data_IF_196701479166
#
_entry.id   IF_196701479166
#
_cell.length_a   1.000
_cell.length_b   1.000
_cell.length_c   1.000
_cell.angle_alpha   90.00
_cell.angle_beta   90.00
_cell.angle_gamma   90.00
#
_symmetry.space_group_name_H-M   'P 1'
#
loop_
_entity.id
_entity.type
_entity.pdbx_description
1 polymer ?
#
# COMPACT_ATOMS: atom_id res chain seq x y z
N UNK A 1 -3.00 -23.00 40.13
CA UNK A 1 -2.24 -21.96 39.01
C UNK A 1 -0.88 -21.91 38.65
N UNK A 2 -0.04 -21.46 38.01
CA UNK A 2 1.30 -21.70 37.55
C UNK A 2 1.47 -20.23 37.69
N UNK A 3 2.83 -19.96 38.77
CA UNK A 3 3.59 -18.41 39.30
C UNK A 3 3.96 -17.65 37.98
N UNK A 4 3.99 -16.76 38.18
CA UNK A 4 4.67 -15.64 36.68
C UNK A 4 6.22 -15.93 36.58
N UNK A 5 6.91 -16.10 35.63
CA UNK A 5 7.71 -16.43 35.00
C UNK A 5 8.01 -17.90 36.06
N UNK A 6 7.39 -18.96 36.20
CA UNK A 6 7.72 -19.98 36.69
C UNK A 6 8.89 -20.88 36.10
N UNK A 7 8.66 -20.80 35.08
CA UNK A 7 9.94 -21.74 34.35
C UNK A 7 10.47 -20.64 32.70
N UNK A 8 10.55 -19.50 33.41
CA UNK A 8 11.06 -18.51 32.71
C UNK A 8 12.61 -19.03 31.99
N UNK A 9 13.01 -19.27 30.62
CA UNK A 9 14.34 -19.30 30.30
C UNK A 9 14.65 -21.07 30.59
N UNK A 10 14.11 -21.91 30.83
CA UNK A 10 14.00 -23.39 31.19
C UNK A 10 14.43 -23.52 30.02
N UNK A 11 15.59 -23.36 29.20
CA UNK A 11 15.96 -23.75 27.99
C UNK A 11 16.49 -25.18 27.84
N UNK A 12 16.38 -26.30 28.94
CA UNK A 12 16.60 -27.66 28.98
C UNK A 12 15.19 -28.48 29.28
N UNK A 13 13.80 -27.81 29.68
CA UNK A 13 12.65 -28.40 30.06
C UNK A 13 12.44 -28.52 28.22
N UNK A 14 12.30 -30.03 27.96
CA UNK A 14 11.97 -30.95 27.22
C UNK A 14 9.97 -30.94 27.00
N UNK A 15 9.55 -31.29 28.40
CA UNK A 15 8.18 -31.79 28.25
C UNK A 15 7.57 -31.28 29.65
N UNK A 16 6.64 -30.88 30.21
CA UNK A 16 5.59 -30.87 31.37
C UNK A 16 4.05 -31.51 31.03
N UNK A 17 4.11 -32.41 32.20
CA UNK A 17 2.89 -32.13 32.69
C UNK A 17 2.11 -31.11 33.77
N UNK A 18 1.57 -30.33 33.10
CA UNK A 18 0.75 -29.30 34.64
C UNK A 18 -0.68 -30.31 35.05
N UNK A 19 -0.22 -30.30 36.22
CA UNK A 19 -1.22 -30.84 37.59
C UNK A 19 -2.79 -30.64 37.21
N UNK A 20 -3.85 -31.52 37.57
CA UNK A 20 -4.91 -30.74 37.41
C UNK A 20 -5.36 -30.27 38.35
N UNK A 21 -6.52 -28.95 38.51
CA UNK A 21 -6.34 -28.06 39.56
C UNK A 21 -5.51 -26.79 39.00
N UNK A 22 -4.92 -26.72 38.52
CA UNK A 22 -4.02 -25.39 37.93
C UNK A 22 -5.54 -25.15 36.97
N UNK A 23 -5.59 -23.51 37.76
CA UNK A 23 -6.61 -23.03 36.88
C UNK A 23 -5.83 -22.01 35.86
N UNK A 24 -4.94 -21.45 36.32
CA UNK A 24 -4.61 -20.27 35.33
C UNK A 24 -2.67 -20.76 35.28
N UNK A 25 -2.33 -19.87 34.20
CA UNK A 25 -1.12 -19.99 33.87
C UNK A 25 -0.77 -18.26 33.32
N UNK A 26 0.26 -17.88 34.01
CA UNK A 26 0.28 -16.59 34.32
C UNK A 26 1.50 -15.95 33.52
N UNK A 27 1.84 -14.77 33.46
CA UNK A 27 2.97 -13.93 32.97
C UNK A 27 3.83 -14.73 32.59
N UNK A 28 4.10 -14.83 31.62
CA UNK A 28 5.62 -15.29 31.32
C UNK A 28 5.93 -16.51 31.62
N UNK A 29 5.32 -17.64 32.14
CA UNK A 29 5.30 -18.85 32.90
C UNK A 29 6.41 -19.78 32.25
N UNK A 30 6.12 -19.90 31.38
CA UNK A 30 7.39 -20.35 30.28
C UNK A 30 8.16 -19.95 29.04
N UNK A 31 8.07 -18.51 29.67
CA UNK A 31 8.81 -17.66 28.34
C UNK A 31 10.59 -18.13 28.19
N UNK A 32 10.52 -18.25 27.08
CA UNK A 32 12.29 -18.99 26.20
C UNK A 32 12.17 -20.26 27.54
N UNK A 33 11.38 -20.96 26.80
CA UNK A 33 11.51 -22.38 27.16
C UNK A 33 11.76 -22.76 25.52
N UNK A 34 13.03 -22.72 25.44
CA UNK A 34 13.48 -22.62 23.99
C UNK A 34 13.17 -24.23 23.59
N UNK A 35 13.62 -25.16 24.38
CA UNK A 35 13.28 -26.84 24.12
C UNK A 35 12.11 -27.68 24.47
N UNK A 36 11.31 -26.92 25.00
CA UNK A 36 10.05 -27.45 25.44
C UNK A 36 9.15 -27.81 23.78
N UNK A 37 9.08 -29.20 23.73
CA UNK A 37 8.41 -30.23 22.85
C UNK A 37 7.18 -30.47 22.59
N UNK A 38 6.85 -30.65 24.04
CA UNK A 38 5.78 -31.01 24.89
C UNK A 38 5.03 -30.37 26.00
N UNK A 39 3.77 -30.24 26.07
CA UNK A 39 3.60 -29.82 27.28
C UNK A 39 1.66 -30.58 27.02
N UNK A 40 1.19 -30.86 28.32
CA UNK A 40 0.18 -31.29 28.50
C UNK A 40 -0.72 -30.25 29.72
N UNK A 41 -1.98 -29.53 29.02
CA UNK A 41 -2.93 -28.42 29.72
C UNK A 41 -4.20 -29.36 30.32
N UNK A 42 -3.94 -29.23 31.49
CA UNK A 42 -5.29 -30.01 31.94
C UNK A 42 -6.60 -28.82 31.86
N UNK A 43 -7.84 -29.16 31.60
CA UNK A 43 -9.18 -28.92 31.28
C UNK A 43 -9.41 -27.59 32.83
N UNK A 44 -8.79 -27.76 33.25
CA UNK A 44 -9.37 -27.03 34.78
C UNK A 44 -8.58 -25.59 34.33
N UNK A 45 -7.63 -25.32 33.69
CA UNK A 45 -7.06 -23.71 32.92
C UNK A 45 -8.14 -22.87 32.35
N UNK A 46 -8.29 -21.89 32.58
CA UNK A 46 -9.38 -21.11 32.03
C UNK A 46 -8.64 -19.63 31.71
N UNK A 47 -7.39 -19.58 31.83
CA UNK A 47 -6.37 -18.39 31.12
C UNK A 47 -5.20 -18.48 30.84
N UNK A 48 -4.59 -18.50 30.01
CA UNK A 48 -3.36 -17.87 29.23
C UNK A 48 -2.82 -16.42 29.62
N UNK A 49 -1.95 -16.03 30.53
CA UNK A 49 -1.38 -15.55 30.64
C UNK A 49 -0.26 -14.49 29.18
N UNK A 50 0.26 -13.35 29.09
CA UNK A 50 0.96 -12.52 28.32
C UNK A 50 2.18 -13.34 28.78
N UNK A 51 2.88 -13.19 27.05
CA UNK A 51 4.13 -14.04 27.26
C UNK A 51 4.26 -15.67 27.89
N UNK A 52 2.95 -15.98 27.95
CA UNK A 52 2.79 -17.54 28.45
C UNK A 52 3.97 -18.48 28.66
N UNK A 53 3.85 -18.54 26.82
CA UNK A 53 4.75 -19.12 26.13
C UNK A 53 5.51 -18.72 24.86
N UNK A 54 5.76 -17.45 24.94
CA UNK A 54 6.58 -16.55 24.22
C UNK A 54 8.14 -17.36 23.95
N UNK A 55 8.54 -17.31 23.02
CA UNK A 55 9.87 -17.91 22.47
C UNK A 55 10.13 -19.50 22.75
N UNK A 56 8.81 -19.99 23.06
CA UNK A 56 8.97 -21.80 23.03
C UNK A 56 9.56 -22.32 21.47
N UNK A 57 10.20 -21.76 21.03
CA UNK A 57 10.14 -22.50 19.65
C UNK A 57 10.77 -24.28 19.28
N UNK A 58 10.26 -24.79 20.28
CA UNK A 58 10.65 -26.05 20.30
C UNK A 58 9.11 -27.12 20.08
N UNK A 59 8.09 -26.59 20.07
CA UNK A 59 6.71 -27.72 20.53
C UNK A 59 6.05 -27.37 18.72
N UNK A 60 5.69 -28.02 18.37
CA UNK A 60 5.22 -28.23 17.10
C UNK A 60 3.54 -28.41 17.07
N UNK A 61 3.11 -28.40 18.14
CA UNK A 61 1.56 -28.47 18.48
C UNK A 61 1.03 -28.21 19.81
N UNK A 62 -0.33 -27.40 19.86
CA UNK A 62 -0.55 -27.16 21.51
C UNK A 62 -2.20 -27.35 21.41
N UNK A 63 -2.43 -27.90 22.44
CA UNK A 63 -3.86 -28.07 22.38
C UNK A 63 -3.99 -27.11 23.64
N UNK A 64 -5.15 -26.54 23.33
CA UNK A 64 -5.84 -25.06 24.34
C UNK A 64 -7.11 -25.90 24.92
N UNK A 65 -7.55 -25.99 25.85
CA UNK A 65 -8.49 -26.56 26.53
C UNK A 65 -9.83 -25.63 26.76
N UNK A 66 -10.93 -26.51 26.62
CA UNK A 66 -11.65 -25.75 25.79
C UNK A 66 -12.25 -24.28 27.29
N UNK A 67 -11.78 -24.83 28.24
CA UNK A 67 -12.19 -23.93 29.40
C UNK A 67 -11.75 -22.40 29.10
N UNK A 68 -10.54 -22.31 28.44
CA UNK A 68 -9.74 -21.43 28.02
C UNK A 68 -10.40 -20.17 27.48
N UNK A 69 -10.88 -18.76 28.24
CA UNK A 69 -11.72 -17.88 27.85
C UNK A 69 -10.67 -16.33 27.50
N UNK A 70 -9.37 -17.02 27.45
CA UNK A 70 -8.38 -15.70 27.30
C UNK A 70 -6.60 -16.15 27.34
N UNK A 71 -6.34 -16.02 25.64
CA UNK A 71 -5.13 -16.07 25.56
C UNK A 71 -4.49 -14.69 25.35
N UNK A 72 -3.11 -13.98 25.94
CA UNK A 72 -2.66 -12.89 26.77
C UNK A 72 -1.90 -12.28 25.29
N UNK A 73 -1.96 -11.23 24.94
CA UNK A 73 -0.84 -10.69 24.48
C UNK A 73 0.62 -11.50 24.21
N UNK A 74 1.29 -11.33 23.41
CA UNK A 74 2.48 -11.78 23.26
C UNK A 74 2.39 -13.88 23.68
N UNK A 75 1.29 -14.17 23.69
CA UNK A 75 1.26 -15.39 24.62
C UNK A 75 1.67 -16.59 24.15
N UNK A 76 1.98 -16.97 22.75
CA UNK A 76 2.68 -17.83 21.75
C UNK A 76 3.80 -17.09 20.56
N UNK A 77 3.60 -15.78 20.89
CA UNK A 77 5.01 -15.15 19.92
C UNK A 77 6.56 -15.67 19.90
N UNK A 78 7.09 -15.84 18.71
CA UNK A 78 7.93 -16.21 18.25
C UNK A 78 7.84 -17.87 18.84
N UNK A 79 6.63 -18.30 18.44
CA UNK A 79 6.64 -20.29 19.05
C UNK A 79 6.90 -20.91 17.55
N UNK A 80 8.31 -20.35 16.87
CA UNK A 80 8.67 -20.73 15.35
C UNK A 80 8.20 -22.14 14.69
N UNK A 81 8.22 -23.15 15.65
CA UNK A 81 8.34 -24.05 15.37
C UNK A 81 6.78 -24.72 15.44
N UNK A 82 5.57 -24.45 15.62
CA UNK A 82 4.12 -24.37 15.91
C UNK A 82 3.74 -24.07 14.26
N UNK A 83 3.15 -25.47 14.12
CA UNK A 83 2.45 -25.82 12.90
C UNK A 83 0.98 -25.71 12.65
N UNK A 84 0.24 -26.10 14.08
CA UNK A 84 -0.90 -26.01 14.22
C UNK A 84 -1.47 -25.73 15.57
N UNK A 85 -2.32 -24.62 15.55
CA UNK A 85 -3.06 -24.72 16.72
C UNK A 85 -4.87 -24.31 16.76
N UNK A 86 -5.67 -24.81 17.75
CA UNK A 86 -7.09 -24.37 17.91
C UNK A 86 -7.28 -23.57 19.20
N UNK A 87 -7.80 -22.85 18.32
CA UNK A 87 -8.20 -21.34 19.71
C UNK A 87 -9.53 -21.81 20.33
N UNK A 88 -10.02 -22.02 21.33
CA UNK A 88 -11.12 -22.37 22.00
C UNK A 88 -12.00 -21.41 21.85
N UNK A 89 -13.55 -21.72 21.76
CA UNK A 89 -14.46 -21.38 21.36
C UNK A 89 -14.92 -20.05 22.44
N UNK A 90 -14.65 -20.58 23.79
CA UNK A 90 -14.27 -19.44 25.14
C UNK A 90 -13.87 -17.96 24.68
N UNK A 91 -13.08 -17.75 23.48
CA UNK A 91 -12.15 -16.70 23.49
C UNK A 91 -12.83 -15.59 22.52
N UNK A 92 -12.96 -14.59 22.99
CA UNK A 92 -13.82 -13.48 22.45
C UNK A 92 -12.75 -12.43 21.55
N UNK A 93 -11.58 -12.25 22.11
CA UNK A 93 -10.37 -11.20 21.58
C UNK A 93 -9.27 -12.34 21.00
N UNK A 94 -8.42 -12.34 20.26
CA UNK A 94 -6.91 -12.17 19.90
C UNK A 94 -6.46 -11.34 20.21
N UNK A 95 -5.39 -11.15 21.83
CA UNK A 95 -4.73 -10.26 21.78
C UNK A 95 -3.47 -9.61 21.40
N UNK A 96 -3.08 -8.40 21.36
CA UNK A 96 -1.99 -8.37 20.54
C UNK A 96 -0.56 -8.97 20.66
N UNK A 97 0.26 -8.86 19.51
CA UNK A 97 1.08 -10.54 19.01
C UNK A 97 0.45 -11.84 19.39
N UNK A 98 -0.48 -11.97 19.81
CA UNK A 98 -0.65 -13.53 20.23
C UNK A 98 0.34 -14.56 19.51
N UNK A 99 -0.37 -14.44 18.22
CA UNK A 99 1.08 -15.56 17.52
C UNK A 99 2.19 -15.10 16.65
N UNK A 100 2.36 -13.87 17.06
CA UNK A 100 3.44 -12.93 16.01
C UNK A 100 4.26 -13.94 16.10
N UNK A 101 5.47 -13.91 14.72
CA UNK A 101 6.58 -15.38 14.31
C UNK A 101 5.94 -16.44 14.65
N UNK A 102 5.12 -16.89 14.60
CA UNK A 102 4.49 -18.59 14.51
C UNK A 102 5.09 -18.86 13.29
N UNK A 103 6.02 -18.55 12.69
CA UNK A 103 6.47 -19.10 11.17
C UNK A 103 6.44 -20.18 10.78
N UNK A 104 6.31 -21.31 11.14
CA UNK A 104 5.54 -22.64 10.73
C UNK A 104 4.19 -23.06 10.59
N UNK A 105 3.80 -21.78 11.26
CA UNK A 105 1.95 -22.41 11.57
C UNK A 105 1.01 -21.90 9.87
N UNK A 106 0.42 -23.17 9.83
CA UNK A 106 0.53 -23.56 8.22
C UNK A 106 -1.16 -23.26 8.05
N UNK A 107 -2.11 -23.46 9.37
CA UNK A 107 -3.39 -23.06 9.38
C UNK A 107 -3.60 -22.84 11.06
N UNK A 108 -4.79 -21.93 11.30
CA UNK A 108 -5.18 -21.63 12.61
C UNK A 108 -6.86 -21.34 12.11
N UNK A 109 -7.57 -21.66 12.86
CA UNK A 109 -9.16 -21.98 13.27
C UNK A 109 -9.09 -20.62 14.29
N UNK A 110 -9.87 -19.41 13.89
CA UNK A 110 -10.73 -18.31 14.74
C UNK A 110 -12.19 -18.66 15.18
N UNK A 111 -12.24 -18.52 16.20
CA UNK A 111 -13.44 -19.19 16.51
C UNK A 111 -14.42 -17.85 16.26
N UNK A 112 -16.06 -17.71 15.86
CA UNK A 112 -16.56 -17.14 15.49
C UNK A 112 -16.80 -16.53 16.68
N UNK A 113 -16.77 -16.46 17.70
CA UNK A 113 -17.10 -15.13 18.91
C UNK A 113 -15.87 -14.17 19.44
N UNK A 114 -15.36 -14.34 18.08
CA UNK A 114 -14.07 -13.36 18.37
C UNK A 114 -14.37 -12.13 17.67
N UNK A 115 -14.50 -10.93 17.94
CA UNK A 115 -14.87 -9.76 17.80
C UNK A 115 -14.03 -9.03 17.43
N UNK A 116 -12.26 -9.05 17.62
CA UNK A 116 -11.72 -8.40 17.63
C UNK A 116 -10.21 -8.45 17.15
N UNK A 117 -9.33 -8.59 16.70
CA UNK A 117 -7.93 -9.47 15.83
C UNK A 117 -7.04 -7.66 16.15
N UNK A 118 -6.32 -8.00 17.29
CA UNK A 118 -5.62 -6.83 17.76
C UNK A 118 -4.46 -6.67 16.69
N UNK A 119 -3.43 -5.74 16.87
CA UNK A 119 -2.35 -5.50 16.11
C UNK A 119 -1.23 -6.90 16.34
N UNK A 120 -0.65 -6.65 15.54
CA UNK A 120 0.44 -7.86 15.49
C UNK A 120 -0.45 -9.59 15.73
N UNK A 121 -1.33 -9.43 15.86
CA UNK A 121 -2.02 -10.66 16.29
C UNK A 121 -1.15 -12.34 15.31
N UNK A 122 -1.20 -11.72 14.12
CA UNK A 122 -0.54 -13.12 13.61
C UNK A 122 1.02 -12.66 12.14
N UNK A 123 1.39 -11.38 12.72
CA UNK A 123 2.85 -10.78 11.99
C UNK A 123 3.98 -11.79 11.88
N UNK A 124 4.04 -12.39 10.61
CA UNK A 124 5.47 -13.18 10.33
C UNK A 124 5.19 -14.75 10.61
N UNK A 125 3.77 -14.87 10.49
CA UNK A 125 3.34 -16.13 9.92
C UNK A 125 3.21 -16.76 9.01
N UNK A 126 4.52 -16.30 8.44
CA UNK A 126 5.32 -16.52 6.39
C UNK A 126 4.83 -17.72 6.54
N UNK A 127 4.55 -19.47 6.92
CA UNK A 127 4.00 -20.30 6.35
C UNK A 127 2.50 -20.27 6.22
N UNK A 128 1.62 -19.52 6.98
CA UNK A 128 -0.12 -19.62 7.03
C UNK A 128 -0.28 -19.53 5.52
N UNK A 129 -0.80 -20.35 5.23
CA UNK A 129 -1.87 -19.83 4.05
C UNK A 129 -3.22 -20.03 3.48
N UNK A 130 -3.92 -19.71 4.95
CA UNK A 130 -5.31 -19.73 4.85
C UNK A 130 -5.87 -19.37 6.20
N UNK A 131 -6.32 -18.38 6.35
CA UNK A 131 -6.44 -18.04 7.67
C UNK A 131 -8.74 -17.61 7.33
N UNK A 132 -9.45 -17.89 8.25
CA UNK A 132 -11.19 -17.47 8.22
C UNK A 132 -11.15 -16.67 9.26
N UNK A 133 -11.35 -14.83 8.85
CA UNK A 133 -11.75 -14.07 10.15
C UNK A 133 -12.92 -14.36 10.39
N UNK A 134 -13.86 -14.18 11.50
CA UNK A 134 -14.81 -14.63 12.04
C UNK A 134 -15.90 -12.81 11.49
N UNK A 135 -17.47 -13.41 11.36
CA UNK A 135 -18.56 -12.28 10.44
C UNK A 135 -17.96 -11.29 12.26
N UNK A 136 -18.02 -11.78 13.23
CA UNK A 136 -18.69 -10.62 14.21
C UNK A 136 -16.94 -9.61 14.57
N UNK A 137 -15.65 -9.69 13.47
CA UNK A 137 -15.09 -8.85 13.55
C UNK A 137 -14.84 -7.44 12.61
N UNK A 138 -14.74 -6.44 13.43
CA UNK A 138 -15.37 -5.26 12.94
C UNK A 138 -14.03 -4.24 12.91
N UNK A 139 -12.74 -5.03 13.06
CA UNK A 139 -11.68 -4.05 12.72
C UNK A 139 -10.62 -5.19 12.56
N UNK A 140 -9.32 -5.15 11.42
CA UNK A 140 -8.35 -5.68 11.65
C UNK A 140 -6.88 -4.62 12.15
N UNK A 141 -6.45 -5.16 13.12
CA UNK A 141 -5.09 -4.48 13.78
C UNK A 141 -4.12 -3.94 12.91
N UNK A 142 -3.58 -3.02 13.60
CA UNK A 142 -1.81 -3.13 12.73
C UNK A 142 -1.05 -3.77 12.68
N UNK A 143 -0.10 -4.24 11.15
CA UNK A 143 0.03 -5.07 11.07
C UNK A 143 -0.18 -6.44 11.45
N UNK A 144 -2.02 -6.99 11.85
CA UNK A 144 -2.20 -7.85 12.38
C UNK A 144 -1.60 -9.63 11.76
N UNK A 145 -1.42 -9.68 9.95
CA UNK A 145 -1.26 -10.70 9.13
C UNK A 145 0.20 -9.72 8.30
N UNK A 146 0.83 -8.76 8.73
CA UNK A 146 2.08 -8.21 8.29
C UNK A 146 3.49 -9.43 7.77
N UNK A 147 3.65 -9.80 6.61
CA UNK A 147 4.54 -10.47 6.93
C UNK A 147 4.20 -11.91 6.21
N UNK A 148 2.88 -12.36 6.58
CA UNK A 148 2.14 -13.49 6.23
C UNK A 148 2.30 -13.71 4.55
N UNK A 149 3.67 -13.86 4.79
CA UNK A 149 4.32 -14.58 3.31
C UNK A 149 3.65 -15.63 2.11
N UNK A 150 2.94 -16.76 2.84
CA UNK A 150 2.71 -17.85 1.69
C UNK A 150 0.57 -17.45 2.05
N UNK A 151 0.30 -16.45 2.27
CA UNK A 151 -0.96 -16.31 2.46
C UNK A 151 -1.50 -16.14 1.35
N UNK A 152 -2.30 -17.16 0.52
CA UNK A 152 -2.90 -16.93 -1.22
C UNK A 152 -4.15 -16.70 -0.93
N UNK A 153 -5.03 -16.29 0.12
CA UNK A 153 -6.37 -15.85 -0.04
C UNK A 153 -6.80 -15.52 1.39
N UNK A 154 -7.15 -14.25 1.63
CA UNK A 154 -8.33 -14.39 2.46
C UNK A 154 -9.82 -13.31 2.28
N UNK A 155 -10.76 -13.46 2.92
CA UNK A 155 -11.73 -12.87 2.83
C UNK A 155 -12.20 -11.77 4.20
N UNK A 156 -12.18 -10.67 3.80
CA UNK A 156 -12.66 -9.47 4.92
C UNK A 156 -14.26 -9.74 4.68
N UNK A 157 -14.64 -9.80 6.54
CA UNK A 157 -16.09 -10.14 6.48
C UNK A 157 -16.76 -8.84 6.54
N UNK A 158 -18.30 -8.59 6.15
CA UNK A 158 -18.79 -7.06 5.89
C UNK A 158 -19.15 -6.59 7.11
N UNK A 159 -18.74 -7.01 8.30
CA UNK A 159 -18.32 -6.27 9.43
C UNK A 159 -17.57 -5.15 10.18
N UNK A 160 -16.60 -5.30 8.93
CA UNK A 160 -15.13 -4.99 8.81
C UNK A 160 -15.40 -3.50 8.37
N UNK A 161 -14.92 -2.65 9.37
CA UNK A 161 -15.11 -0.54 9.61
C UNK A 161 -13.98 0.02 8.78
N UNK A 162 -12.57 -0.88 9.49
CA UNK A 162 -11.51 -0.46 9.36
C UNK A 162 -10.05 -1.51 8.90
N UNK A 163 -9.29 -1.17 8.05
CA UNK A 163 -7.80 -1.96 8.07
C UNK A 163 -6.86 -1.23 8.14
N UNK A 164 -6.36 -1.33 9.33
CA UNK A 164 -5.26 -0.49 9.98
C UNK A 164 -3.91 -0.54 9.57
N UNK A 165 -2.68 0.38 10.06
CA UNK A 165 -1.46 0.97 9.04
C UNK A 165 -0.80 -0.67 9.13
N UNK A 166 -0.32 -1.10 8.04
CA UNK A 166 0.66 -2.24 7.77
C UNK A 166 -0.24 -3.78 7.38
N UNK A 167 -1.67 -3.78 8.08
CA UNK A 167 -2.34 -4.92 8.49
C UNK A 167 -1.87 -5.92 7.74
N UNK A 168 -1.74 -5.79 6.30
CA UNK A 168 -1.57 -7.12 5.02
C UNK A 168 0.04 -6.75 4.80
N UNK A 169 0.70 -5.90 5.06
CA UNK A 169 1.97 -5.76 5.09
C UNK A 169 2.91 -6.88 4.40
N UNK A 170 3.31 -6.75 3.37
CA UNK A 170 4.25 -8.20 2.66
C UNK A 170 3.62 -9.56 2.58
N UNK A 171 2.09 -9.47 2.51
CA UNK A 171 1.23 -10.43 1.88
C UNK A 171 1.55 -10.83 0.29
N UNK A 172 2.44 -11.26 0.16
CA UNK A 172 3.23 -11.65 -1.28
C UNK A 172 2.68 -12.46 -2.16
N UNK A 173 1.78 -13.45 -1.60
CA UNK A 173 1.20 -14.41 -2.64
C UNK A 173 0.15 -14.23 -2.57
N UNK A 174 -0.92 -13.07 -1.95
CA UNK A 174 -2.19 -12.54 -2.07
C UNK A 174 -2.40 -12.36 -3.20
N UNK A 175 -3.28 -13.70 -4.10
CA UNK A 175 -3.58 -12.79 -5.66
C UNK A 175 -4.97 -11.57 -5.90
N UNK A 176 -5.73 -12.07 -4.79
CA UNK A 176 -7.37 -11.21 -4.57
C UNK A 176 -7.99 -11.28 -3.42
N UNK A 177 -8.30 -10.16 -2.91
CA UNK A 177 -8.65 -9.73 -2.01
C UNK A 177 -9.76 -8.52 -2.15
N UNK A 178 -11.20 -8.97 -1.34
CA UNK A 178 -12.04 -8.32 -1.55
C UNK A 178 -12.82 -7.19 -0.46
N UNK A 179 -12.26 -5.98 -0.36
CA UNK A 179 -12.58 -5.03 0.69
C UNK A 179 -13.98 -4.85 0.52
N UNK A 180 -14.99 -5.38 2.05
CA UNK A 180 -16.19 -4.67 2.01
C UNK A 180 -17.05 -3.75 2.09
N UNK A 181 -17.61 -2.92 1.78
CA UNK A 181 -18.01 -2.00 1.42
C UNK A 181 -18.37 -0.95 2.82
N UNK A 182 -18.23 -1.27 3.99
CA UNK A 182 -18.55 -1.47 5.32
C UNK A 182 -17.22 -0.78 5.46
N UNK A 183 -15.84 -0.43 4.80
CA UNK A 183 -14.60 -0.30 5.25
C UNK A 183 -14.26 1.12 4.48
N UNK A 184 -14.14 2.15 5.82
CA UNK A 184 -14.05 3.70 5.45
C UNK A 184 -13.28 4.26 5.90
N UNK A 185 -12.04 3.06 6.33
CA UNK A 185 -10.90 3.70 6.86
C UNK A 185 -9.92 2.38 6.00
N UNK A 186 -8.84 2.91 5.49
CA UNK A 186 -7.35 2.20 4.53
C UNK A 186 -6.45 2.33 5.27
N UNK A 187 -5.36 1.86 6.15
CA UNK A 187 -4.32 1.86 6.48
C UNK A 187 -2.99 2.52 5.61
N UNK A 188 -2.62 3.18 6.21
CA UNK A 188 -0.92 3.43 5.49
C UNK A 188 -0.32 2.13 5.41
N UNK A 189 0.01 1.88 4.20
CA UNK A 189 1.23 0.35 3.71
C UNK A 189 0.10 -0.55 4.06
N UNK A 190 -0.94 -0.51 4.32
CA UNK A 190 -2.09 -1.74 4.46
C UNK A 190 -1.68 -2.86 3.63
N UNK A 191 -1.53 -2.74 2.22
CA UNK A 191 -1.01 -3.67 1.16
C UNK A 191 0.17 -3.58 0.39
N UNK A 192 0.90 -3.06 1.25
CA UNK A 192 2.58 -2.48 0.75
C UNK A 192 3.55 -4.00 0.54
N UNK A 193 3.70 -4.06 -0.27
CA UNK A 193 4.66 -5.38 -1.00
C UNK A 193 3.26 -6.69 -1.30
N UNK A 194 2.22 -6.60 -1.32
CA UNK A 194 1.34 -7.87 -1.96
C UNK A 194 1.85 -7.92 -3.66
N UNK A 195 2.47 -8.43 -3.91
CA UNK A 195 3.60 -8.12 -4.84
C UNK A 195 2.86 -9.33 -5.91
N UNK A 196 1.96 -10.31 -5.27
CA UNK A 196 1.02 -11.23 -6.63
C UNK A 196 -0.35 -10.35 -6.83
N UNK A 197 -0.50 -9.31 -5.89
CA UNK A 197 -2.18 -9.13 -6.12
C UNK A 197 -2.71 -8.26 -7.61
N UNK A 198 -3.72 -9.04 -8.48
CA UNK A 198 -3.44 -8.62 -9.44
C UNK A 198 -4.76 -7.64 -9.77
N UNK A 199 -5.81 -7.19 -8.58
CA UNK A 199 -6.86 -6.48 -9.16
C UNK A 199 -7.50 -6.20 -7.56
N UNK A 200 -7.63 -5.20 -7.54
CA UNK A 200 -8.40 -4.37 -6.00
C UNK A 200 -9.27 -3.21 -6.85
N UNK A 201 -10.42 -3.34 -6.04
CA UNK A 201 -11.68 -2.15 -5.92
C UNK A 201 -11.70 -1.25 -4.67
N UNK A 202 -11.59 -0.32 -4.74
CA UNK A 202 -11.55 0.68 -3.49
C UNK A 202 -12.87 0.85 -3.16
N UNK A 203 -13.38 0.34 -1.75
CA UNK A 203 -14.87 1.04 -1.06
C UNK A 203 -15.08 2.03 -1.55
N UNK A 204 -16.47 2.22 -1.97
CA UNK A 204 -17.03 3.64 -1.75
C UNK A 204 -17.69 4.23 -0.60
N UNK A 205 -17.05 3.65 1.52
CA UNK A 205 -16.79 4.45 1.94
C UNK A 205 -15.29 5.12 1.95
N UNK A 206 -14.19 4.69 1.30
CA UNK A 206 -12.84 5.41 1.51
C UNK A 206 -12.59 6.73 0.61
N UNK A 207 -12.16 7.81 1.96
CA UNK A 207 -11.97 8.82 1.18
C UNK A 207 -10.38 9.25 0.41
N UNK A 208 -9.74 8.49 1.07
CA UNK A 208 -8.25 8.62 1.02
C UNK A 208 -7.54 7.25 0.86
N UNK A 209 -6.63 7.11 -0.44
CA UNK A 209 -5.97 6.12 -0.54
C UNK A 209 -4.46 6.40 0.30
N UNK A 210 -4.15 6.09 1.52
CA UNK A 210 -2.88 6.02 2.19
C UNK A 210 -1.30 6.34 1.53
N UNK A 211 -0.55 7.00 2.63
CA UNK A 211 0.63 6.88 1.96
C UNK A 211 1.14 5.21 1.71
N UNK A 212 2.30 4.50 0.35
CA UNK A 212 2.05 3.23 0.53
C UNK A 212 1.73 2.10 0.56
N UNK A 213 -0.09 2.49 0.31
CA UNK A 213 -1.08 1.75 0.47
C UNK A 213 -0.79 0.49 -0.51
N UNK A 214 -0.83 0.44 -1.31
CA UNK A 214 -0.77 -0.49 -2.33
C UNK A 214 1.08 -0.66 -2.92
N UNK A 215 2.09 0.20 -2.43
CA UNK A 215 3.37 0.33 -2.70
C UNK A 215 4.03 -1.43 -3.33
N UNK A 216 4.39 -1.77 -3.97
CA UNK A 216 5.61 -2.94 -4.63
C UNK A 216 4.19 -4.02 -5.03
N UNK A 217 2.51 -3.46 -5.07
CA UNK A 217 2.26 -4.21 -5.79
C UNK A 217 2.69 -4.87 -7.48
N UNK A 218 3.04 -5.27 -7.62
CA UNK A 218 3.76 -5.23 -8.66
C UNK A 218 2.94 -6.13 -9.77
N UNK A 219 2.15 -7.17 -9.83
CA UNK A 219 0.94 -7.76 -10.19
C UNK A 219 0.08 -6.66 -10.63
N UNK A 220 -0.02 -6.02 -9.88
CA UNK A 220 -1.18 -5.53 -10.12
C UNK A 220 -1.79 -4.87 -11.48
N UNK A 221 -2.85 -5.19 -12.07
CA UNK A 221 -2.92 -4.51 -13.36
C UNK A 221 -4.03 -3.47 -13.46
N UNK A 222 -5.26 -4.08 -12.84
CA UNK A 222 -6.45 -3.00 -12.49
C UNK A 222 -6.91 -2.42 -11.50
N UNK A 223 -7.08 -1.35 -11.16
CA UNK A 223 -7.82 -1.05 -10.01
C UNK A 223 -9.40 0.20 -10.15
N UNK A 224 -9.60 -0.03 -8.98
CA UNK A 224 -10.96 1.00 -9.54
C UNK A 224 -11.07 1.55 -8.16
N UNK A 225 -11.01 3.09 -8.19
CA UNK A 225 -11.07 4.09 -7.63
C UNK A 225 -12.18 5.12 -7.29
N UNK A 226 -12.85 5.01 -6.41
CA UNK A 226 -14.45 5.43 -6.62
C UNK A 226 -13.99 6.89 -6.51
N UNK A 227 -15.65 7.79 -6.70
CA UNK A 227 -15.37 8.88 -7.01
C UNK A 227 -15.58 10.38 -5.97
N UNK A 228 -15.22 9.33 -4.84
CA UNK A 228 -15.59 10.33 -3.22
C UNK A 228 -14.19 9.88 -2.76
N UNK A 229 -12.81 9.44 -3.29
CA UNK A 229 -11.82 9.54 -3.00
C UNK A 229 -11.50 11.04 -3.60
N UNK A 230 -10.50 11.54 -2.28
CA UNK A 230 -9.83 12.84 -2.67
C UNK A 230 -8.89 13.12 -2.38
N UNK A 231 -7.84 12.31 -2.00
CA UNK A 231 -6.38 12.32 -1.62
C UNK A 231 -5.43 10.85 -2.20
N UNK A 232 -4.90 10.53 -2.49
CA UNK A 232 -3.75 9.76 -3.29
C UNK A 232 -2.37 10.19 -2.76
N UNK A 233 -2.00 9.29 -1.48
CA UNK A 233 -0.86 9.53 -1.02
C UNK A 233 0.52 9.22 -1.44
N UNK A 234 1.92 9.38 -0.38
CA UNK A 234 2.94 9.36 -1.37
C UNK A 234 3.34 7.74 -1.41
N UNK A 235 3.58 7.54 -2.68
CA UNK A 235 4.01 6.43 -2.98
C UNK A 235 2.65 5.57 -2.91
N UNK A 236 1.50 5.59 -2.85
CA UNK A 236 0.32 4.49 -2.90
C UNK A 236 0.44 3.77 -3.63
N UNK A 237 0.40 3.97 -5.29
CA UNK A 237 1.10 2.57 -6.01
C UNK A 237 1.95 2.79 -6.78
N UNK A 238 3.44 3.02 -6.07
CA UNK A 238 5.08 2.77 -6.13
C UNK A 238 5.07 1.82 -6.91
N UNK A 239 5.66 1.30 -8.16
CA UNK A 239 6.16 -0.43 -7.87
C UNK A 239 5.15 -0.93 -8.95
N UNK A 240 4.07 -0.46 -8.96
CA UNK A 240 2.60 -1.73 -9.60
C UNK A 240 2.95 -1.16 -11.11
N UNK A 241 4.23 -2.25 -11.33
CA UNK A 241 4.47 -2.09 -12.42
C UNK A 241 3.92 -2.80 -13.63
N UNK A 242 3.09 -3.63 -13.29
CA UNK A 242 2.00 -3.96 -14.20
C UNK A 242 0.95 -3.55 -14.58
N UNK A 243 0.87 -2.08 -13.66
CA UNK A 243 -0.91 -1.33 -14.11
C UNK A 243 -0.58 -0.92 -15.45
N UNK A 244 -1.16 -1.07 -16.45
CA UNK A 244 -1.67 -0.54 -17.92
C UNK A 244 -2.32 0.99 -18.04
N UNK A 245 -3.17 1.24 -17.22
CA UNK A 245 -4.12 2.39 -17.51
C UNK A 245 -4.80 2.62 -15.78
N UNK A 246 -4.75 3.90 -15.27
CA UNK A 246 -5.71 4.31 -14.00
C UNK A 246 -6.43 5.46 -14.81
N UNK A 247 -7.44 5.32 -14.27
CA UNK A 247 -8.62 6.82 -14.41
C UNK A 247 -8.28 7.30 -12.76
N UNK A 248 -8.05 8.47 -12.53
CA UNK A 248 -8.27 9.57 -11.30
C UNK A 248 -9.68 9.95 -11.46
N UNK A 249 -10.51 10.21 -10.48
CA UNK A 249 -12.19 10.52 -10.42
C UNK A 249 -11.56 12.10 -10.05
N UNK A 250 -12.25 12.50 -10.48
CA UNK A 250 -13.01 14.39 -10.37
C UNK A 250 -12.94 15.07 -9.62
N UNK A 251 -13.37 14.26 -8.31
CA UNK A 251 -12.93 14.01 -6.50
C UNK A 251 -11.22 14.32 -6.17
N UNK A 252 -10.77 14.01 -6.79
CA UNK A 252 -9.10 14.32 -6.29
C UNK A 252 -8.50 15.47 -6.01
N UNK A 253 -7.91 15.76 -5.12
CA UNK A 253 -7.27 17.10 -4.93
C UNK A 253 -6.25 17.12 -5.27
N UNK A 254 -5.58 15.91 -4.45
CA UNK A 254 -4.01 15.80 -4.29
C UNK A 254 -3.59 13.95 -4.37
N UNK A 255 -2.69 14.39 -4.86
CA UNK A 255 -1.89 13.23 -5.14
C UNK A 255 -0.11 13.33 -5.17
N UNK A 256 0.31 12.54 -3.96
CA UNK A 256 1.41 12.52 -3.28
C UNK A 256 2.76 12.47 -4.01
N UNK A 257 3.88 12.34 -3.52
CA UNK A 257 5.32 12.19 -3.92
C UNK A 257 5.24 10.94 -4.18
N UNK A 258 5.92 10.74 -5.44
CA UNK A 258 5.94 9.17 -6.27
C UNK A 258 5.16 8.40 -6.29
N UNK A 259 3.86 8.76 -5.91
CA UNK A 259 2.47 8.12 -6.65
C UNK A 259 2.54 6.93 -7.22
N UNK A 260 2.87 7.19 -8.28
CA UNK A 260 2.73 6.21 -9.22
C UNK A 260 4.24 6.02 -9.94
N UNK A 261 5.39 5.96 -8.94
CA UNK A 261 7.07 5.81 -9.76
C UNK A 261 7.07 4.37 -9.79
N UNK A 262 7.79 4.02 -11.22
CA UNK A 262 7.93 2.70 -11.35
C UNK A 262 6.71 1.99 -11.62
N UNK A 263 5.54 2.48 -11.91
CA UNK A 263 4.89 1.75 -12.61
C UNK A 263 5.53 1.95 -14.26
N UNK A 264 5.98 0.70 -15.15
CA UNK A 264 6.85 0.80 -15.94
C UNK A 264 5.91 0.46 -17.29
N UNK A 265 4.54 -0.43 -16.92
CA UNK A 265 3.53 -0.49 -17.74
C UNK A 265 2.51 0.09 -18.08
N UNK A 266 2.50 1.27 -17.04
CA UNK A 266 1.33 2.04 -16.93
C UNK A 266 1.70 3.39 -18.88
N UNK A 267 0.40 3.13 -19.51
CA UNK A 267 0.69 3.84 -20.79
C UNK A 267 -0.18 5.01 -20.88
N UNK A 268 -1.44 4.93 -19.87
CA UNK A 268 -2.64 6.19 -20.11
C UNK A 268 -2.52 6.44 -18.66
N UNK A 269 -3.03 7.85 -18.88
CA UNK A 269 -3.58 8.23 -17.22
C UNK A 269 -4.81 9.09 -17.72
N UNK A 270 -5.76 9.47 -16.72
CA UNK A 270 -6.50 10.30 -17.35
C UNK A 270 -6.78 11.23 -15.83
N UNK A 271 -6.70 12.73 -16.08
CA UNK A 271 -6.65 13.72 -14.70
C UNK A 271 -7.34 14.58 -14.96
N UNK A 272 -7.97 15.76 -13.82
CA UNK A 272 -8.86 16.73 -13.79
C UNK A 272 -7.76 17.64 -13.71
N UNK A 273 -7.82 19.10 -14.08
CA UNK A 273 -7.01 19.85 -14.35
C UNK A 273 -6.70 20.66 -12.71
N UNK A 274 -7.78 20.45 -11.86
CA UNK A 274 -8.06 21.29 -10.49
C UNK A 274 -6.97 20.19 -9.44
N UNK A 275 -6.02 18.72 -10.05
CA UNK A 275 -5.29 18.32 -8.69
C UNK A 275 -4.06 18.49 -8.79
N UNK A 276 -3.64 18.32 -7.24
CA UNK A 276 -2.52 19.05 -7.35
C UNK A 276 -1.44 17.68 -7.01
N UNK A 277 -0.48 17.55 -8.04
CA UNK A 277 0.09 16.35 -8.29
C UNK A 277 2.02 16.59 -7.42
N UNK A 278 2.09 15.88 -6.82
CA UNK A 278 3.56 15.40 -6.26
C UNK A 278 4.47 15.05 -7.19
N UNK A 279 5.52 15.77 -6.25
CA UNK A 279 7.07 15.70 -7.15
C UNK A 279 6.97 14.00 -7.44
N UNK A 280 7.97 13.67 -8.56
CA UNK A 280 8.45 12.46 -9.21
C UNK A 280 7.21 11.66 -9.37
N UNK A 281 5.82 11.94 -9.25
CA UNK A 281 4.31 11.55 -9.19
C UNK A 281 4.23 10.02 -10.48
N UNK A 282 5.46 10.36 -11.62
CA UNK A 282 5.17 9.76 -12.88
C UNK A 282 6.66 9.10 -13.03
N UNK A 283 7.70 9.35 -11.93
CA UNK A 283 8.96 8.72 -12.41
C UNK A 283 9.51 7.28 -12.92
N UNK A 284 9.90 7.49 -13.59
CA UNK A 284 10.21 5.53 -14.35
C UNK A 284 9.03 4.55 -14.63
N UNK A 285 7.93 5.79 -15.53
CA UNK A 285 6.61 5.46 -16.17
C UNK A 285 7.19 5.23 -17.51
N UNK A 286 8.41 4.35 -17.90
CA UNK A 286 8.84 4.36 -19.22
C UNK A 286 7.61 4.28 -20.31
N UNK A 287 6.86 3.05 -19.62
CA UNK A 287 5.39 2.93 -21.26
C UNK A 287 4.62 4.57 -21.31
N UNK A 288 4.60 4.95 -20.12
CA UNK A 288 3.86 6.65 -20.33
C UNK A 288 4.94 7.21 -21.23
N UNK A 289 6.16 7.59 -20.53
CA UNK A 289 7.25 8.38 -21.70
C UNK A 289 7.06 8.14 -23.29
N UNK A 290 6.98 6.71 -23.38
CA UNK A 290 6.66 6.22 -24.73
C UNK A 290 5.92 6.58 -25.60
N UNK A 291 4.93 6.59 -24.92
CA UNK A 291 3.47 7.25 -25.63
C UNK A 291 3.48 8.16 -25.37
N UNK A 292 3.78 9.25 -24.86
CA UNK A 292 3.93 10.43 -25.17
C UNK A 292 4.42 10.68 -25.95
N UNK A 293 6.00 10.56 -26.83
CA UNK A 293 7.02 10.52 -27.41
C UNK A 293 6.46 10.56 -28.78
N UNK A 294 5.23 9.26 -29.31
CA UNK A 294 4.92 9.29 -30.31
C UNK A 294 4.23 10.41 -31.14
N UNK A 295 4.59 10.83 -32.11
CA UNK A 295 4.26 11.90 -33.11
C UNK A 295 2.56 11.24 -33.53
N UNK A 296 2.28 9.93 -33.74
CA UNK A 296 1.28 9.79 -34.76
C UNK A 296 0.06 8.88 -33.61
N UNK A 297 0.44 8.93 -32.45
CA UNK A 297 -0.76 9.16 -31.46
C UNK A 297 -1.37 10.37 -31.79
N UNK A 298 -3.12 10.47 -31.52
CA UNK A 298 -3.86 11.66 -31.03
C UNK A 298 -2.89 12.48 -30.07
N UNK A 299 -2.36 13.61 -29.76
CA UNK A 299 -1.53 14.31 -29.79
C UNK A 299 -1.26 14.15 -28.15
N UNK A 300 0.03 14.54 -27.47
CA UNK A 300 0.01 14.76 -26.13
C UNK A 300 -1.18 15.11 -25.57
N UNK A 301 -1.94 16.17 -26.24
CA UNK A 301 -3.11 17.27 -26.13
C UNK A 301 -4.58 16.53 -26.00
N UNK A 302 -4.38 15.12 -26.83
CA UNK A 302 -5.76 14.17 -26.53
C UNK A 302 -5.23 13.06 -25.72
N UNK A 303 -4.26 12.92 -25.27
CA UNK A 303 -4.02 12.55 -24.22
C UNK A 303 -4.70 13.16 -22.57
N UNK A 304 -4.36 14.77 -23.10
CA UNK A 304 -4.79 15.27 -22.02
C UNK A 304 -5.70 16.33 -22.51
N UNK A 305 -6.83 15.76 -23.21
CA UNK A 305 -7.63 16.31 -23.67
C UNK A 305 -8.90 16.76 -22.26
N UNK A 306 -8.94 17.59 -22.03
CA UNK A 306 -9.65 19.13 -21.59
C UNK A 306 -9.02 20.04 -21.41
N UNK A 307 -8.78 21.47 -22.52
CA UNK A 307 -8.76 23.03 -21.43
C UNK A 307 -7.47 23.16 -20.89
N UNK A 308 -6.08 22.99 -21.48
CA UNK A 308 -4.89 23.38 -21.29
C UNK A 308 -4.43 24.86 -21.22
N UNK A 309 -5.09 25.37 -22.51
CA UNK A 309 -4.78 26.59 -22.98
C UNK A 309 -4.56 28.25 -22.08
N UNK A 310 -4.89 27.90 -21.09
CA UNK A 310 -4.95 28.85 -20.06
C UNK A 310 -3.52 28.43 -18.90
N UNK A 311 -2.81 27.87 -19.22
CA UNK A 311 -1.82 27.75 -17.75
C UNK A 311 -1.10 27.37 -18.26
N UNK A 312 0.15 27.70 -18.95
CA UNK A 312 1.29 27.50 -19.69
C UNK A 312 2.40 26.45 -18.64
N UNK A 313 2.39 27.34 -17.10
CA UNK A 313 3.07 26.44 -16.23
C UNK A 313 2.60 25.10 -15.65
N UNK A 314 1.85 24.26 -15.82
CA UNK A 314 1.18 22.98 -15.88
C UNK A 314 2.10 21.75 -16.69
N UNK A 315 2.13 22.60 -18.09
CA UNK A 315 2.05 21.57 -19.57
C UNK A 315 3.91 21.68 -18.95
N UNK A 316 4.62 22.57 -18.61
CA UNK A 316 5.75 22.65 -18.17
C UNK A 316 6.33 21.69 -17.29
N UNK A 317 5.06 21.65 -16.31
CA UNK A 317 5.80 21.24 -14.95
C UNK A 317 4.81 18.92 -15.12
N UNK A 318 4.00 18.63 -16.26
CA UNK A 318 4.27 17.39 -16.76
C UNK A 318 5.36 16.83 -17.53
N UNK A 319 5.50 17.62 -18.11
CA UNK A 319 6.86 17.46 -18.51
C UNK A 319 8.33 17.52 -18.10
N UNK A 320 8.18 18.46 -17.16
CA UNK A 320 9.46 18.29 -15.75
C UNK A 320 9.27 17.03 -15.21
N UNK A 321 8.20 16.88 -14.70
CA UNK A 321 7.47 15.31 -13.68
C UNK A 321 7.56 14.05 -14.77
N UNK A 322 8.00 14.03 -16.60
CA UNK A 322 7.98 12.88 -17.17
C UNK A 322 9.90 13.01 -17.06
N UNK A 323 10.42 13.83 -16.40
CA UNK A 323 11.90 13.64 -16.53
C UNK A 323 12.55 13.18 -17.73
N UNK A 324 12.54 13.99 -18.65
CA UNK A 324 13.24 13.80 -20.11
C UNK A 324 14.63 14.19 -19.57
N UNK A 325 15.28 13.39 -19.23
CA UNK A 325 16.60 13.72 -19.48
C UNK A 325 16.98 12.82 -20.41
N UNK A 326 17.14 14.04 -21.35
CA UNK A 326 17.68 13.35 -22.83
C UNK A 326 17.77 14.95 -23.82
N UNK A 327 19.19 15.13 -23.81
CA UNK A 327 19.27 15.88 -24.70
C UNK A 327 18.68 16.95 -25.50
N UNK A 328 17.84 18.12 -25.60
CA UNK A 328 18.09 19.54 -26.41
C UNK A 328 19.62 19.59 -26.61
N UNK A 329 20.25 18.80 -27.96
CA UNK A 329 21.23 18.94 -28.70
C UNK A 329 20.83 20.84 -29.09
N UNK A 330 21.88 21.56 -29.20
CA UNK A 330 22.34 22.47 -29.28
C UNK A 330 21.27 23.18 -30.82
N UNK A 331 20.41 23.77 -30.80
CA UNK A 331 19.72 24.98 -32.23
C UNK A 331 20.68 26.01 -31.74
N UNK A 332 21.47 25.80 -32.45
CA UNK A 332 22.35 27.42 -32.98
C UNK A 332 21.52 28.18 -32.81
N UNK A 333 22.14 29.54 -31.71
CA UNK A 333 21.66 30.64 -31.66
C UNK A 333 22.23 31.61 -32.37
N UNK A 334 21.85 31.89 -34.28
CA UNK A 334 22.78 32.87 -34.57
C UNK A 334 23.60 34.41 -34.03
N UNK A 335 24.81 34.99 -34.53
CA UNK A 335 25.64 35.51 -33.03
C UNK A 335 25.23 36.67 -33.34
N UNK A 336 24.92 37.12 -32.03
CA UNK A 336 25.11 38.19 -31.32
C UNK A 336 26.58 38.75 -30.75
N UNK A 337 27.05 39.37 -31.54
CA UNK A 337 27.97 40.26 -31.41
C UNK A 337 27.51 41.56 -30.37
N UNK A 338 27.74 41.13 -29.10
CA UNK A 338 28.46 42.99 -28.66
C UNK A 338 28.98 42.99 -27.38
N UNK A 339 30.58 43.20 -27.12
CA UNK A 339 31.35 43.78 -26.07
C UNK A 339 30.63 44.56 -25.76
N UNK A 340 30.53 45.08 -24.42
CA UNK A 340 30.85 46.42 -23.87
C UNK A 340 31.35 46.81 -22.64
N UNK A 341 33.20 47.24 -22.93
CA UNK A 341 33.45 47.58 -22.49
C UNK A 341 33.17 49.49 -22.37
N UNK A 342 32.89 50.19 -21.39
CA UNK A 342 33.00 51.51 -21.09
C UNK A 342 34.11 52.62 -21.78
N UNK A 343 33.71 52.97 -22.61
CA UNK A 343 34.38 54.66 -22.72
C UNK A 343 32.98 55.85 -22.98
N UNK A 344 33.58 56.91 -22.29
CA UNK A 344 32.81 58.54 -22.82
C UNK A 344 33.54 59.00 -24.06
N UNK A 345 32.70 59.37 -24.71
CA UNK A 345 32.77 60.80 -25.44
C UNK A 345 31.75 61.12 -26.40
N UNK A 346 30.52 62.30 -26.00
CA UNK A 346 30.11 63.77 -26.81
C UNK A 346 29.76 63.34 -28.38
N UNK A 347 28.49 63.90 -28.07
CA UNK A 347 28.11 64.88 -29.78
C UNK A 347 27.37 64.18 -30.45
N UNK A 348 26.23 65.32 -30.75
CA UNK A 348 25.17 66.03 -31.43
C UNK A 348 24.02 65.27 -32.26
N UNK A 349 22.94 65.80 -31.54
CA UNK A 349 21.31 65.38 -32.55
C UNK A 349 20.68 64.52 -33.24
N UNK A 350 19.26 65.16 -33.03
CA UNK A 350 18.23 64.57 -33.67
C UNK A 350 17.92 64.91 -34.90
N UNK A 351 16.58 64.33 -35.71
CA UNK A 351 15.60 63.61 -35.49
C UNK A 351 14.74 62.43 -35.79
N UNK A 352 13.57 62.86 -35.93
CA UNK A 352 12.65 60.96 -36.49
C UNK A 352 11.68 61.44 -37.68
N UNK A 353 11.66 60.21 -38.39
CA UNK A 353 10.57 59.61 -39.22
C UNK A 353 10.21 58.09 -39.06
N UNK A 354 8.90 57.84 -38.72
CA UNK A 354 7.80 57.85 -39.72
C UNK A 354 7.36 56.46 -40.26
N UNK A 355 6.26 56.53 -40.46
CA UNK A 355 5.38 54.99 -40.94
C UNK A 355 5.61 54.69 -42.55
N UNK A 356 5.53 53.75 -42.75
CA UNK A 356 4.47 53.24 -43.52
C UNK A 356 4.91 51.88 -44.69
N UNK A 357 3.77 51.02 -44.60
CA UNK A 357 3.61 49.86 -45.56
C UNK A 357 4.04 49.59 -46.87
N UNK A 358 4.49 48.01 -46.35
CA UNK A 358 4.62 47.44 -48.48
C UNK A 358 4.00 45.80 -47.94
N UNK A 359 3.07 45.73 -48.77
CA UNK A 359 2.20 44.40 -49.40
C UNK A 359 3.19 43.30 -49.76
N UNK A 360 2.82 42.23 -49.96
CA UNK A 360 2.10 40.98 -51.09
C UNK A 360 3.32 39.87 -51.16
N UNK A 361 2.68 38.85 -50.74
CA UNK A 361 1.92 37.91 -51.23
C UNK A 361 1.84 36.30 -50.47
N UNK A 362 0.73 36.09 -50.86
CA UNK A 362 -0.26 35.06 -50.81
C UNK A 362 -0.28 34.50 -51.81
N UNK A 363 -0.04 33.06 -52.05
CA UNK A 363 -1.07 32.26 -52.81
C UNK A 363 -2.02 31.96 -52.22
N UNK A 364 -3.60 31.90 -51.99
CA UNK A 364 -4.54 31.24 -51.95
C UNK A 364 -4.43 29.61 -52.35
N UNK A 365 -5.03 28.74 -51.85
CA UNK A 365 -5.77 27.61 -52.08
C UNK A 365 -5.50 26.31 -51.07
N UNK A 366 -6.62 26.15 -50.19
CA UNK A 366 -8.22 25.76 -50.58
C UNK A 366 -9.48 25.89 -49.53
N UNK A 367 -10.41 27.14 -49.20
CA UNK A 367 -11.73 26.91 -48.94
C UNK A 367 -12.57 25.84 -49.00
N UNK A 368 -12.25 24.70 -48.32
CA UNK A 368 -13.89 23.86 -47.94
C UNK A 368 -13.17 22.60 -46.78
N UNK A 369 -13.99 22.68 -44.93
CA UNK A 369 -15.08 22.87 -44.91
C UNK A 369 -15.41 23.47 -43.31
N UNK A 370 -16.27 24.55 -43.48
CA UNK A 370 -16.76 24.59 -41.97
C UNK A 370 -18.28 25.10 -41.75
N UNK A 371 -19.20 24.49 -42.07
CA UNK A 371 -20.39 24.49 -41.97
C UNK A 371 -21.23 22.99 -41.64
N UNK A 372 -20.68 22.33 -40.35
CA UNK A 372 -21.43 21.37 -40.14
C UNK A 372 -20.88 21.27 -38.79
N UNK A 373 -21.05 21.72 -37.34
CA UNK A 373 -21.72 21.55 -36.26
C UNK A 373 -22.20 22.50 -35.80
N UNK A 374 -23.47 23.68 -35.92
CA UNK A 374 -24.56 23.55 -34.43
C UNK A 374 -25.00 22.63 -34.26
#
# INVERSE_FOLDING_TARGET
MIANEAFRGCSSLTAITIPDGVTKIRWGAFLGCSSLAAITIPDSVTSIGNHAFQECSSFTAITIPDGVTKIGTDAFSSCSSLTAITIPDGVTTIDACAFEECSSLTAISIPDGVTTIEGCAFAGCSSLTAITIPDGVTMIGNHAFSGCSSLTAITIPDGVTAIKFCAFRECSFITAITIPDSVTTIGNYAFDGCSSLTVITIPDGVTTIGNYTFNSCSSLTAITIPDVVTTIGERAFAGCSSLTAITIPDSVRTIGNYAFSDCSALMKVSLFPAVSVGENCFSDCTALIAAAADKNMPTVEDLLHYRWHRNVAVIERVNALLCLKGTWDHVEDPPRRSTRKRKRTDGVEAPPLRESEAREKIPKVLWRVILEFL
#
